data_IF_850086148299
#
_entry.id   IF_850086148299
#
_cell.length_a   1.000
_cell.length_b   1.000
_cell.length_c   1.000
_cell.angle_alpha   90.00
_cell.angle_beta   90.00
_cell.angle_gamma   90.00
#
_symmetry.space_group_name_H-M   'P 1'
#
loop_
_entity.id
_entity.type
_entity.pdbx_description
1 polymer ?
#
# COMPACT_ATOMS: atom_id res chain seq x y z
N UNK A 1 -24.42 -14.53 11.70
CA UNK A 1 -24.39 -15.67 11.79
C UNK A 1 -25.66 -16.38 12.14
N UNK A 2 -26.62 -16.17 12.98
CA UNK A 2 -27.47 -16.96 12.93
C UNK A 2 -28.31 -17.40 12.26
N UNK A 3 -28.31 -17.53 11.12
CA UNK A 3 -28.98 -18.43 10.33
C UNK A 3 -28.07 -19.71 9.88
N UNK A 4 -27.01 -19.91 10.64
CA UNK A 4 -26.23 -20.89 10.51
C UNK A 4 -25.68 -21.23 8.83
N UNK A 5 -26.11 -22.27 8.65
CA UNK A 5 -24.86 -22.74 7.38
C UNK A 5 -25.92 -21.52 5.72
N UNK A 6 -26.84 -20.92 5.79
CA UNK A 6 -27.44 -20.53 4.89
C UNK A 6 -26.68 -19.00 4.97
N UNK A 7 -26.04 -18.46 6.01
CA UNK A 7 -25.03 -17.25 5.52
C UNK A 7 -23.46 -18.17 5.83
N UNK A 8 -23.25 -18.92 5.81
CA UNK A 8 -21.49 -19.49 5.50
C UNK A 8 -21.93 -20.08 4.05
N UNK A 9 -23.11 -19.82 3.28
CA UNK A 9 -23.01 -20.40 1.82
C UNK A 9 -23.69 -18.74 1.30
N UNK A 10 -23.83 -17.54 1.59
CA UNK A 10 -23.89 -16.17 1.57
C UNK A 10 -22.60 -15.59 1.38
N UNK A 11 -21.53 -16.00 2.36
CA UNK A 11 -20.41 -15.89 2.32
C UNK A 11 -19.79 -16.11 1.38
N UNK A 12 -19.42 -17.42 0.57
CA UNK A 12 -19.17 -17.94 -0.28
C UNK A 12 -19.46 -17.37 -1.82
N UNK A 13 -20.99 -17.48 -1.81
CA UNK A 13 -21.69 -16.12 -3.11
C UNK A 13 -20.87 -15.20 -3.07
N UNK A 14 -20.79 -14.45 -2.53
CA UNK A 14 -20.30 -12.74 -2.66
C UNK A 14 -18.85 -12.79 -2.95
N UNK A 15 -18.30 -13.71 -2.25
CA UNK A 15 -16.47 -13.72 -2.04
C UNK A 15 -16.48 -14.92 -3.61
N UNK A 16 -17.25 -15.51 -4.14
CA UNK A 16 -16.94 -15.59 -5.95
C UNK A 16 -17.79 -14.69 -6.93
N UNK A 17 -18.50 -13.89 -6.30
CA UNK A 17 -18.70 -12.90 -6.78
C UNK A 17 -17.70 -12.11 -6.98
N UNK A 18 -17.00 -11.69 -5.88
CA UNK A 18 -15.81 -10.93 -5.61
C UNK A 18 -14.71 -11.51 -6.53
N UNK A 19 -14.56 -12.44 -6.54
CA UNK A 19 -13.48 -13.21 -7.30
C UNK A 19 -13.66 -12.73 -9.15
N UNK A 20 -14.76 -13.06 -9.20
CA UNK A 20 -15.28 -13.07 -10.97
C UNK A 20 -15.02 -11.48 -11.33
N UNK A 21 -15.28 -10.79 -10.06
CA UNK A 21 -14.99 -8.76 -10.58
C UNK A 21 -13.65 -8.96 -10.76
N UNK A 22 -12.85 -9.55 -9.95
CA UNK A 22 -11.16 -9.14 -10.07
C UNK A 22 -10.75 -9.91 -11.17
N UNK A 23 -11.03 -10.91 -11.47
CA UNK A 23 -10.63 -11.68 -12.96
C UNK A 23 -11.12 -10.90 -14.10
N UNK A 24 -11.89 -9.95 -14.02
CA UNK A 24 -12.79 -9.31 -15.21
C UNK A 24 -11.53 -8.26 -14.94
N UNK A 25 -10.95 -7.85 -14.24
CA UNK A 25 -10.19 -6.45 -14.22
C UNK A 25 -10.90 -5.26 -13.02
N UNK A 26 -12.18 -5.87 -12.70
CA UNK A 26 -12.97 -4.74 -12.13
C UNK A 26 -12.20 -4.29 -10.80
N UNK A 27 -12.07 -3.13 -10.05
CA UNK A 27 -11.58 -2.46 -9.12
C UNK A 27 -12.59 -2.52 -8.16
N UNK A 28 -12.23 -3.27 -6.84
CA UNK A 28 -12.71 -3.37 -5.39
C UNK A 28 -12.49 -2.58 -4.20
N UNK A 29 -12.76 -1.75 -4.24
CA UNK A 29 -12.26 -1.01 -2.58
C UNK A 29 -12.98 -1.37 -2.05
N UNK A 30 -12.75 -1.97 -0.91
CA UNK A 30 -13.46 -1.92 0.89
C UNK A 30 -13.31 -1.06 1.79
N UNK A 31 -14.41 -0.26 2.34
CA UNK A 31 -13.94 0.57 3.45
C UNK A 31 -14.73 0.17 4.83
N UNK A 32 -13.38 -0.02 5.59
CA UNK A 32 -13.68 -0.42 6.51
C UNK A 32 -14.39 0.66 7.80
N UNK A 33 -15.27 -0.01 8.07
CA UNK A 33 -16.39 1.29 9.19
C UNK A 33 -16.49 0.67 10.51
N UNK A 34 -16.29 1.44 12.01
CA UNK A 34 -16.71 0.58 13.14
C UNK A 34 -17.81 -0.05 13.15
N UNK A 35 -18.06 -1.23 14.02
CA UNK A 35 -17.40 -2.19 13.71
C UNK A 35 -17.26 -2.65 12.34
N UNK A 36 -16.14 -3.66 11.94
CA UNK A 36 -16.30 -4.53 11.20
C UNK A 36 -16.10 -6.11 11.68
N UNK A 37 -16.55 -6.78 11.95
CA UNK A 37 -16.26 -8.27 12.72
C UNK A 37 -17.24 -8.83 12.46
N UNK A 38 -16.79 -10.42 12.82
CA UNK A 38 -17.72 -11.56 12.04
C UNK A 38 -17.64 -11.86 10.84
N UNK A 39 -18.32 -13.13 9.85
CA UNK A 39 -18.88 -12.76 9.06
C UNK A 39 -18.20 -11.98 7.76
N UNK A 40 -18.74 -11.00 8.11
CA UNK A 40 -18.25 -9.95 7.20
C UNK A 40 -16.62 -9.16 6.82
N UNK A 41 -15.92 -9.53 8.03
CA UNK A 41 -14.06 -9.67 8.08
C UNK A 41 -13.79 -10.38 7.78
N UNK A 42 -14.24 -11.89 8.03
CA UNK A 42 -14.28 -13.47 7.09
C UNK A 42 -14.65 -13.70 5.64
N UNK A 43 -14.46 -12.55 5.42
CA UNK A 43 -15.60 -12.94 3.61
C UNK A 43 -14.94 -11.62 2.81
N UNK A 44 -16.03 -10.68 2.67
CA UNK A 44 -15.45 -9.55 1.22
C UNK A 44 -15.10 -8.31 1.70
N UNK A 45 -14.81 -7.99 3.06
CA UNK A 45 -14.74 -7.16 3.55
C UNK A 45 -13.01 -7.05 3.15
N UNK A 46 -12.53 -8.21 3.69
CA UNK A 46 -10.53 -8.63 3.51
C UNK A 46 -10.46 -8.99 1.71
N UNK A 47 -10.93 -8.71 1.52
CA UNK A 47 -10.93 -9.24 -0.08
C UNK A 47 -10.71 -7.95 -1.05
N UNK A 48 -10.91 -6.44 -0.25
CA UNK A 48 -10.65 -5.97 -1.44
C UNK A 48 -8.90 -5.12 -2.17
N UNK A 49 -9.07 -4.77 -3.23
CA UNK A 49 -8.11 -4.76 -4.10
C UNK A 49 -7.12 -3.19 -2.94
N UNK A 50 -7.97 -2.61 -2.72
CA UNK A 50 -7.78 -1.30 -1.69
C UNK A 50 -8.64 -2.12 -0.42
N UNK A 51 -7.92 -1.64 0.82
CA UNK A 51 -8.35 -1.53 2.32
C UNK A 51 -8.62 -0.66 2.78
N UNK A 52 -9.59 0.16 3.22
CA UNK A 52 -9.21 1.88 3.72
C UNK A 52 -10.03 1.40 5.18
N UNK A 53 -9.46 1.92 6.23
CA UNK A 53 -10.26 1.83 7.25
C UNK A 53 -10.36 2.85 8.18
N UNK A 54 -11.41 3.25 9.03
CA UNK A 54 -11.85 5.06 9.54
C UNK A 54 -11.11 4.63 10.81
N UNK A 55 -10.08 5.41 11.48
CA UNK A 55 -9.35 5.53 12.54
C UNK A 55 -10.26 4.83 13.57
N UNK A 56 -9.18 3.93 14.35
CA UNK A 56 -9.81 3.49 15.55
C UNK A 56 -11.20 2.72 15.36
N UNK A 57 -11.23 2.07 14.41
CA UNK A 57 -12.22 1.22 13.96
C UNK A 57 -11.84 -0.01 14.14
N UNK A 58 -13.06 -1.03 14.85
CA UNK A 58 -12.50 -2.20 15.36
C UNK A 58 -13.22 -3.31 14.45
N UNK A 59 -11.84 -4.29 13.59
CA UNK A 59 -11.90 -4.82 12.64
C UNK A 59 -11.38 -6.31 12.82
N UNK A 60 -12.22 -7.41 13.48
CA UNK A 60 -11.75 -8.93 13.68
C UNK A 60 -12.86 -9.79 13.05
N UNK A 61 -12.70 -11.44 13.20
CA UNK A 61 -13.70 -12.34 13.28
C UNK A 61 -14.44 -12.01 14.68
N UNK A 62 -13.75 -12.48 15.71
CA UNK A 62 -14.26 -12.80 17.22
C UNK A 62 -14.18 -11.55 17.74
N UNK A 63 -14.76 -10.81 18.46
CA UNK A 63 -15.32 -9.39 19.29
C UNK A 63 -14.08 -9.72 20.33
N UNK A 64 -13.25 -8.90 20.84
CA UNK A 64 -12.17 -9.17 21.64
C UNK A 64 -12.67 -10.00 23.11
N UNK A 65 -13.84 -9.49 23.51
CA UNK A 65 -14.58 -10.62 24.96
C UNK A 65 -14.38 -11.75 24.64
N UNK A 66 -15.13 -12.23 23.60
CA UNK A 66 -14.81 -13.57 23.29
C UNK A 66 -13.64 -14.13 23.31
N UNK A 67 -12.80 -13.44 22.46
CA UNK A 67 -11.62 -14.38 22.30
C UNK A 67 -10.79 -14.14 23.60
N UNK A 68 -11.22 -13.11 24.60
CA UNK A 68 -10.32 -12.87 26.24
C UNK A 68 -10.78 -14.18 27.08
N UNK A 69 -12.28 -14.39 27.13
CA UNK A 69 -12.75 -15.58 27.52
C UNK A 69 -12.31 -17.11 27.12
N UNK A 70 -11.75 -16.94 25.90
CA UNK A 70 -11.40 -18.01 25.19
C UNK A 70 -10.41 -18.62 25.50
N UNK A 71 -9.61 -17.49 25.43
CA UNK A 71 -8.13 -18.04 25.81
C UNK A 71 -7.31 -17.57 27.02
N UNK A 72 -8.25 -17.28 28.04
CA UNK A 72 -7.94 -16.58 29.38
C UNK A 72 -7.01 -15.70 29.88
N UNK A 73 -6.79 -14.75 28.66
CA UNK A 73 -5.88 -13.63 28.69
C UNK A 73 -6.24 -12.25 28.50
N UNK A 74 -5.92 -11.25 28.89
CA UNK A 74 -5.63 -9.97 28.44
C UNK A 74 -5.46 -9.82 26.93
N UNK A 75 -6.47 -9.12 25.95
CA UNK A 75 -5.64 -8.70 25.04
C UNK A 75 -4.59 -7.33 25.29
N UNK A 76 -3.99 -7.43 24.46
CA UNK A 76 -2.70 -6.33 24.40
C UNK A 76 -4.30 -4.98 24.14
N UNK A 77 -3.30 -3.27 24.37
CA UNK A 77 -3.76 -2.42 24.08
C UNK A 77 -4.03 -1.64 22.76
N UNK A 78 -5.38 -1.75 22.41
CA UNK A 78 -5.46 -1.56 20.53
C UNK A 78 -5.73 -2.91 19.85
N UNK A 79 -5.51 -3.96 20.34
CA UNK A 79 -5.54 -4.90 19.36
C UNK A 79 -7.01 -4.99 18.61
N UNK A 80 -7.13 -5.71 17.44
CA UNK A 80 -8.28 -5.37 16.41
C UNK A 80 -8.71 -4.29 16.12
N UNK A 81 -7.73 -2.75 16.37
CA UNK A 81 -7.77 -1.77 16.37
C UNK A 81 -7.34 -1.25 14.55
N UNK A 82 -7.90 -0.32 13.72
CA UNK A 82 -7.19 -0.13 12.46
C UNK A 82 -5.97 0.09 12.39
N UNK A 83 -5.41 0.55 13.46
CA UNK A 83 -3.99 1.01 13.75
C UNK A 83 -3.19 -0.51 13.38
N UNK A 84 -3.70 -1.17 14.46
CA UNK A 84 -3.29 -2.55 14.54
C UNK A 84 -2.77 -3.42 12.90
N UNK A 85 -4.17 -3.12 12.62
CA UNK A 85 -4.37 -3.60 11.08
C UNK A 85 -3.58 -3.45 10.25
N UNK A 86 -3.03 -1.86 10.24
CA UNK A 86 -2.40 -1.33 9.53
C UNK A 86 -0.86 -1.54 9.53
N UNK A 87 -0.35 -1.75 10.38
CA UNK A 87 0.54 -2.50 11.54
C UNK A 87 1.04 -3.69 10.97
N UNK A 88 0.41 -4.87 10.96
CA UNK A 88 0.26 -6.13 10.81
C UNK A 88 0.01 -6.34 9.69
N UNK A 89 -0.53 -5.41 8.40
CA UNK A 89 -0.06 -5.13 7.02
C UNK A 89 -1.32 -5.67 6.49
N UNK A 90 -2.49 -5.06 7.08
CA UNK A 90 -3.88 -6.31 6.68
C UNK A 90 -5.11 -5.10 5.76
N UNK A 91 -4.64 -4.25 5.98
CA UNK A 91 -5.11 -2.74 5.19
C UNK A 91 -4.55 -1.93 4.46
N UNK A 92 -4.34 -1.13 3.58
CA UNK A 92 -3.81 0.01 3.00
C UNK A 92 -3.42 1.60 3.24
N UNK A 93 -4.80 1.83 3.86
CA UNK A 93 -4.48 2.97 4.74
C UNK A 93 -5.89 3.21 5.67
N UNK A 94 -5.41 4.03 6.13
CA UNK A 94 -6.61 4.33 7.43
C UNK A 94 -6.87 5.91 7.13
N UNK A 95 -8.02 6.36 7.04
CA UNK A 95 -8.75 7.45 6.40
C UNK A 95 -9.55 8.03 7.54
N UNK A 96 -9.90 9.09 7.84
CA UNK A 96 -10.75 10.37 8.00
C UNK A 96 -12.18 9.91 7.61
N UNK A 97 -12.94 9.72 8.15
CA UNK A 97 -14.82 10.06 7.46
C UNK A 97 -14.73 11.19 6.64
N UNK A 98 -14.04 12.43 6.72
CA UNK A 98 -14.25 13.75 6.29
C UNK A 98 -13.56 13.51 5.19
N UNK A 99 -12.38 13.11 5.07
CA UNK A 99 -11.40 13.16 4.10
C UNK A 99 -11.54 11.71 3.10
N UNK A 100 -12.41 10.82 2.99
CA UNK A 100 -13.01 9.63 2.90
C UNK A 100 -13.45 9.71 1.21
N UNK A 101 -13.90 10.67 1.47
CA UNK A 101 -14.72 11.05 -0.36
C UNK A 101 -13.32 11.45 -1.07
N UNK A 102 -12.91 12.23 -0.85
CA UNK A 102 -11.37 12.97 -2.08
C UNK A 102 -10.52 11.72 -1.95
N UNK A 103 -10.05 10.87 -1.08
CA UNK A 103 -9.23 9.56 -1.13
C UNK A 103 -9.73 8.61 -2.31
N UNK A 104 -11.00 8.32 -2.09
CA UNK A 104 -11.45 7.60 -2.95
C UNK A 104 -11.74 8.04 -4.36
N UNK A 105 -12.26 9.37 -4.32
CA UNK A 105 -12.07 10.17 -5.55
C UNK A 105 -10.85 10.07 -6.30
N UNK A 106 -9.60 10.58 -5.41
CA UNK A 106 -8.39 10.49 -5.94
C UNK A 106 -7.97 9.24 -6.62
N UNK A 107 -8.17 7.93 -5.56
CA UNK A 107 -7.96 6.29 -6.31
C UNK A 107 -8.52 6.08 -7.37
N UNK A 108 -10.16 6.15 -7.41
CA UNK A 108 -10.70 5.90 -9.13
C UNK A 108 -10.19 7.08 -10.00
N UNK A 109 -9.76 7.84 -10.06
CA UNK A 109 -9.22 8.47 -10.74
C UNK A 109 -7.88 8.36 -11.21
N UNK A 110 -7.06 7.40 -10.65
CA UNK A 110 -5.65 6.52 -10.42
C UNK A 110 -5.96 5.04 -11.12
N UNK A 111 -7.23 4.65 -11.23
CA UNK A 111 -7.68 3.61 -12.26
C UNK A 111 -8.52 4.23 -13.75
N UNK A 112 -9.05 5.44 -14.05
CA UNK A 112 -9.62 5.32 -15.11
C UNK A 112 -8.54 4.78 -15.71
N UNK A 113 -8.89 4.12 -17.14
CA UNK A 113 -7.63 4.20 -18.24
C UNK A 113 -7.62 5.50 -19.05
N UNK A 114 -6.25 6.06 -18.83
CA UNK A 114 -6.04 7.05 -19.07
C UNK A 114 -5.57 6.77 -20.66
N UNK A 115 -6.77 7.39 -21.55
CA UNK A 115 -6.33 7.17 -23.33
C UNK A 115 -4.34 7.98 -23.57
N UNK A 116 -3.56 6.90 -23.48
CA UNK A 116 -2.42 7.56 -23.96
C UNK A 116 -2.87 9.11 -25.10
N UNK A 117 -2.57 9.98 -24.72
CA UNK A 117 -2.79 11.28 -25.26
C UNK A 117 -1.00 11.25 -25.73
N UNK A 118 -1.03 11.41 -27.03
CA UNK A 118 0.39 11.32 -27.35
C UNK A 118 1.05 12.37 -26.77
N UNK A 119 1.86 11.95 -25.79
CA UNK A 119 2.97 12.64 -24.90
C UNK A 119 4.03 13.04 -26.01
N UNK A 120 4.11 13.98 -26.38
CA UNK A 120 5.25 14.79 -27.26
C UNK A 120 6.16 14.61 -26.32
N UNK A 121 7.09 14.18 -26.66
CA UNK A 121 8.48 13.28 -25.74
C UNK A 121 8.97 14.88 -26.47
N UNK A 122 8.88 15.78 -26.17
CA UNK A 122 10.01 17.71 -26.47
C UNK A 122 11.42 16.52 -25.82
N UNK A 123 11.63 16.45 -27.26
CA UNK A 123 13.51 15.43 -26.98
C UNK A 123 14.24 16.46 -26.24
N UNK A 124 14.37 15.99 -24.80
CA UNK A 124 15.22 16.56 -23.97
C UNK A 124 16.63 16.30 -23.93
N UNK A 125 17.16 17.42 -25.30
CA UNK A 125 18.70 17.59 -25.92
C UNK A 125 19.47 18.60 -25.02
N UNK A 126 19.01 19.02 -24.13
CA UNK A 126 19.79 19.41 -23.06
C UNK A 126 20.31 18.75 -21.94
N UNK A 127 20.13 17.35 -21.53
CA UNK A 127 20.89 16.90 -20.75
C UNK A 127 22.04 16.41 -20.70
N UNK A 128 22.26 15.85 -22.20
CA UNK A 128 23.69 15.34 -22.60
C UNK A 128 25.39 16.93 -21.79
N UNK A 129 24.82 17.61 -21.14
CA UNK A 129 25.90 18.84 -20.30
C UNK A 129 26.00 18.42 -19.33
N UNK A 130 25.09 17.17 -18.29
CA UNK A 130 26.00 17.03 -16.87
C UNK A 130 27.11 16.68 -17.46
N UNK A 131 28.14 17.59 -16.84
CA UNK A 131 29.55 17.01 -17.27
C UNK A 131 30.14 15.56 -16.28
N UNK A 132 30.32 14.46 -17.09
CA UNK A 132 30.94 13.83 -16.27
C UNK A 132 32.24 13.58 -15.80
N UNK A 133 32.05 14.46 -14.22
CA UNK A 133 32.77 14.03 -14.08
C UNK A 133 33.70 12.64 -13.77
N UNK A 134 35.21 12.31 -14.36
CA UNK A 134 35.23 11.19 -14.14
C UNK A 134 36.12 10.98 -12.55
N UNK A 135 35.31 10.62 -12.15
CA UNK A 135 35.02 10.53 -10.30
C UNK A 135 35.83 9.10 -10.49
N UNK A 136 37.21 8.93 -10.10
CA UNK A 136 37.54 7.43 -9.39
C UNK A 136 36.44 6.33 -8.71
N UNK A 137 36.83 5.29 -8.65
CA UNK A 137 36.12 4.28 -8.29
C UNK A 137 35.79 4.57 -6.59
N UNK A 138 36.74 5.06 -5.83
CA UNK A 138 36.70 5.44 -4.72
C UNK A 138 35.59 7.20 -4.19
N UNK A 139 36.04 7.51 -5.05
CA UNK A 139 35.39 8.81 -5.34
C UNK A 139 33.51 8.43 -5.27
N UNK A 140 33.77 7.87 -5.92
CA UNK A 140 32.21 7.24 -6.54
C UNK A 140 31.59 6.51 -5.35
N UNK A 141 32.26 5.82 -4.48
CA UNK A 141 31.87 5.23 -3.28
C UNK A 141 31.67 6.12 -2.21
N UNK A 142 32.37 7.11 -1.74
CA UNK A 142 32.62 8.03 -1.23
C UNK A 142 30.97 9.16 -1.19
N UNK A 143 30.95 9.47 -2.66
CA UNK A 143 29.45 10.38 -3.02
C UNK A 143 28.36 8.97 -2.64
N UNK A 144 28.40 7.70 -2.86
CA UNK A 144 27.02 7.06 -2.49
C UNK A 144 26.46 7.14 -1.18
N UNK A 145 27.88 7.57 -0.65
CA UNK A 145 27.45 7.59 1.16
C UNK A 145 27.25 9.03 1.85
N UNK A 146 26.95 10.01 0.66
CA UNK A 146 27.21 11.27 1.47
C UNK A 146 25.70 11.48 1.78
N UNK A 147 25.75 11.54 2.72
CA UNK A 147 24.38 12.19 4.41
C UNK A 147 23.23 12.94 3.03
N UNK A 148 23.21 13.75 2.26
CA UNK A 148 22.87 14.36 1.51
C UNK A 148 22.36 13.97 0.34
N UNK A 149 22.60 12.80 -0.08
CA UNK A 149 22.14 12.57 -1.26
C UNK A 149 20.75 11.73 -1.11
N UNK A 150 19.46 12.37 -2.18
CA UNK A 150 18.03 12.04 -1.81
C UNK A 150 18.12 10.39 -1.99
N UNK A 151 17.17 9.98 -1.24
CA UNK A 151 16.67 8.35 -0.49
C UNK A 151 15.14 8.77 -1.24
N UNK A 152 15.00 7.43 -1.41
CA UNK A 152 13.97 6.65 -2.16
C UNK A 152 12.54 7.92 -1.51
N UNK A 153 12.53 7.77 -0.57
CA UNK A 153 11.04 8.96 0.12
C UNK A 153 11.27 10.52 -0.86
N UNK A 154 12.14 10.91 -1.04
CA UNK A 154 12.63 12.23 -1.67
C UNK A 154 12.42 12.31 -2.95
N UNK A 155 12.65 11.04 -3.97
CA UNK A 155 12.15 10.98 -5.53
C UNK A 155 10.39 11.00 -5.26
N UNK A 156 10.13 10.22 -4.08
CA UNK A 156 8.64 10.09 -4.40
C UNK A 156 7.98 11.45 -4.06
N UNK A 157 8.23 12.23 -2.91
CA UNK A 157 7.80 13.83 -2.44
C UNK A 157 7.92 15.02 -3.92
N UNK A 158 9.33 14.54 -4.55
CA UNK A 158 9.42 15.29 -5.50
C UNK A 158 8.87 15.64 -7.02
N UNK A 159 8.67 13.70 -7.48
CA UNK A 159 7.75 13.29 -8.47
C UNK A 159 6.31 13.33 -8.47
N UNK A 160 6.19 12.98 -7.39
CA UNK A 160 4.38 12.49 -7.34
C UNK A 160 3.94 13.39 -6.17
N UNK A 161 3.27 14.19 -6.26
CA UNK A 161 2.45 15.39 -5.25
C UNK A 161 1.17 14.55 -4.58
N UNK A 162 0.80 13.87 -5.58
CA UNK A 162 -0.32 13.13 -5.42
C UNK A 162 -0.17 11.53 -4.94
N UNK A 163 0.95 10.99 -4.64
CA UNK A 163 1.43 9.27 -4.39
C UNK A 163 -0.06 9.51 -3.15
N UNK A 164 -0.19 8.27 -3.31
CA UNK A 164 -0.94 7.66 -2.06
C UNK A 164 -0.27 6.31 -1.96
N UNK A 165 0.30 6.38 -0.67
CA UNK A 165 0.59 5.04 0.28
C UNK A 165 -0.15 3.85 0.92
N UNK A 166 0.25 2.99 0.17
CA UNK A 166 -0.20 1.81 0.09
C UNK A 166 0.32 0.85 1.46
N UNK A 167 0.12 0.36 2.36
CA UNK A 167 0.58 -0.37 3.32
C UNK A 167 0.54 -2.04 3.26
N UNK A 168 1.26 -3.09 3.97
CA UNK A 168 1.25 -4.12 4.02
C UNK A 168 1.28 -5.01 3.32
N UNK A 169 1.83 -6.43 3.66
CA UNK A 169 1.69 -7.84 2.52
C UNK A 169 0.51 -8.37 2.59
N UNK A 170 -0.64 -8.32 3.28
CA UNK A 170 -2.11 -8.89 3.54
C UNK A 170 -1.52 -10.19 4.67
N UNK A 171 -0.49 -10.45 4.75
CA UNK A 171 -0.50 -11.56 5.09
C UNK A 171 0.88 -11.94 6.85
N UNK A 172 1.64 -10.47 7.35
CA UNK A 172 2.26 -10.90 8.03
C UNK A 172 2.40 -9.12 9.02
N UNK A 173 3.09 -8.20 7.83
CA UNK A 173 3.77 -6.73 8.67
C UNK A 173 3.30 -5.75 7.36
N UNK A 174 3.56 -4.50 7.78
CA UNK A 174 4.48 -3.59 7.08
C UNK A 174 5.47 -3.11 6.77
N UNK A 175 6.44 -3.84 5.96
CA UNK A 175 8.19 -3.26 6.37
C UNK A 175 8.24 -2.10 5.81
N UNK A 176 8.79 -1.06 6.69
CA UNK A 176 9.07 0.42 6.76
C UNK A 176 10.41 0.47 5.40
N UNK A 177 10.83 -0.71 5.22
CA UNK A 177 11.87 -0.56 4.60
C UNK A 177 11.94 -0.50 2.52
N UNK A 178 10.08 -0.49 2.43
CA UNK A 178 9.59 -0.46 1.20
C UNK A 178 8.18 0.46 1.44
N UNK A 179 8.68 1.39 0.90
CA UNK A 179 7.22 2.39 0.76
C UNK A 179 6.63 2.12 -0.86
N UNK A 180 5.39 2.19 -0.97
CA UNK A 180 4.74 1.35 -1.96
C UNK A 180 3.15 2.03 -1.89
N UNK A 181 2.84 2.57 -3.56
CA UNK A 181 1.52 3.32 -3.78
C UNK A 181 1.50 3.49 -5.28
N UNK A 182 0.09 4.44 -5.40
CA UNK A 182 0.06 4.79 -6.90
C UNK A 182 0.21 6.49 -6.60
N UNK A 183 0.22 7.08 -7.91
CA UNK A 183 0.37 8.26 -8.60
C UNK A 183 -0.22 8.53 -9.26
N UNK A 184 0.04 9.96 -10.10
CA UNK A 184 -0.26 10.56 -10.90
C UNK A 184 1.13 10.95 -11.99
N UNK A 185 1.85 10.82 -12.79
CA UNK A 185 2.83 10.64 -13.13
C UNK A 185 2.83 11.46 -14.69
N UNK A 186 2.61 13.05 -14.78
CA UNK A 186 2.38 14.03 -16.03
C UNK A 186 0.57 13.46 -16.32
N UNK A 187 0.00 13.13 -15.64
CA UNK A 187 -1.75 12.58 -16.25
C UNK A 187 -1.79 10.88 -16.20
N UNK A 188 -0.52 10.09 -16.29
CA UNK A 188 -0.52 8.74 -16.32
C UNK A 188 -0.68 8.35 -14.86
N UNK A 189 -1.32 7.35 -14.76
CA UNK A 189 -1.52 6.31 -13.57
C UNK A 189 -0.75 5.49 -13.37
N UNK A 190 0.02 5.74 -11.97
CA UNK A 190 2.07 4.78 -12.37
C UNK A 190 1.60 4.04 -11.05
N UNK A 191 2.43 3.10 -10.44
CA UNK A 191 2.48 2.67 -9.49
C UNK A 191 4.24 2.48 -8.94
N UNK A 192 4.23 3.33 -7.84
CA UNK A 192 5.44 3.68 -7.33
C UNK A 192 6.20 2.71 -6.34
N UNK A 193 7.27 2.67 -6.32
CA UNK A 193 8.20 1.78 -5.25
C UNK A 193 9.27 2.15 -5.34
N UNK A 194 9.39 1.76 -3.80
CA UNK A 194 11.00 2.67 -3.66
C UNK A 194 11.11 2.16 -2.20
N UNK A 195 12.83 1.48 -2.34
CA UNK A 195 13.56 0.97 -1.22
C UNK A 195 13.88 2.11 -0.36
N UNK A 196 13.45 1.89 1.03
CA UNK A 196 13.55 3.27 1.46
C UNK A 196 14.89 3.15 2.70
N UNK A 197 16.16 3.90 2.58
CA UNK A 197 16.50 4.18 3.45
C UNK A 197 16.43 5.31 4.23
N UNK A 198 16.85 5.42 5.78
CA UNK A 198 16.04 6.81 6.82
C UNK A 198 17.54 7.89 6.57
N UNK A 199 16.98 9.02 7.00
CA UNK A 199 17.90 10.37 6.58
C UNK A 199 18.64 9.96 7.92
N UNK A 200 18.46 9.96 9.07
CA UNK A 200 19.04 9.56 10.06
C UNK A 200 19.25 8.38 11.17
N UNK A 201 19.90 7.97 12.07
CA UNK A 201 19.73 6.97 12.59
C UNK A 201 18.81 6.26 13.29
N UNK A 202 18.03 6.70 13.77
CA UNK A 202 16.41 6.20 14.05
C UNK A 202 15.92 5.42 13.24
N UNK A 203 15.48 6.83 11.66
CA UNK A 203 14.82 6.43 10.49
C UNK A 203 15.44 4.93 10.28
N UNK A 204 16.90 5.09 9.87
CA UNK A 204 17.83 3.92 9.70
C UNK A 204 17.52 2.49 10.01
N UNK A 205 17.81 2.52 11.99
CA UNK A 205 16.63 1.45 12.93
C UNK A 205 15.52 1.05 12.39
N UNK A 206 14.46 1.77 12.27
CA UNK A 206 12.86 1.82 11.88
C UNK A 206 12.88 0.82 9.94
N UNK A 207 13.38 1.71 9.07
CA UNK A 207 13.79 1.00 8.10
C UNK A 207 14.48 -0.36 8.02
N UNK A 208 15.06 -0.91 8.91
CA UNK A 208 16.48 -1.66 8.77
C UNK A 208 17.49 -1.42 7.97
N UNK A 209 17.91 -0.10 7.88
CA UNK A 209 19.11 0.34 6.75
C UNK A 209 18.62 0.24 5.41
N UNK A 210 17.47 0.32 5.29
CA UNK A 210 17.07 0.04 3.62
C UNK A 210 16.79 -1.93 2.81
N UNK A 211 17.38 -2.24 4.74
CA UNK A 211 17.16 -3.72 4.01
C UNK A 211 16.09 -4.18 4.18
N UNK A 212 15.17 -4.81 3.55
CA UNK A 212 13.60 -5.54 3.33
C UNK A 212 13.68 -6.71 3.98
N UNK A 213 12.63 -6.93 4.71
CA UNK A 213 12.32 -7.98 5.49
C UNK A 213 11.36 -8.94 4.04
N UNK A 214 11.35 -10.45 4.99
CA UNK A 214 10.76 -11.00 3.47
C UNK A 214 8.77 -10.73 3.32
N UNK A 215 7.98 -9.92 4.11
CA UNK A 215 6.83 -9.29 3.88
C UNK A 215 7.10 -7.77 3.13
N UNK A 216 8.44 -7.00 3.06
CA UNK A 216 8.76 -5.76 2.28
C UNK A 216 8.91 -6.37 0.80
N UNK A 217 9.37 -7.47 0.79
CA UNK A 217 9.21 -8.07 -0.82
C UNK A 217 7.77 -8.76 -1.39
N UNK A 218 6.82 -9.21 -0.42
CA UNK A 218 5.65 -9.47 -0.64
C UNK A 218 4.62 -8.28 -0.64
N UNK A 219 5.29 -7.20 0.22
CA UNK A 219 4.40 -5.75 -0.14
C UNK A 219 4.50 -5.54 -1.72
N UNK A 220 6.06 -5.17 -2.23
CA UNK A 220 6.46 -4.87 -3.54
C UNK A 220 5.53 -5.86 -4.80
N UNK A 221 5.68 -7.40 -4.07
CA UNK A 221 5.05 -7.88 -5.12
C UNK A 221 3.67 -7.56 -5.53
N UNK A 222 2.65 -7.64 -4.21
CA UNK A 222 1.33 -7.10 -4.38
C UNK A 222 1.28 -5.84 -5.05
N UNK A 223 2.21 -4.70 -4.76
CA UNK A 223 1.84 -3.69 -5.56
C UNK A 223 1.77 -3.88 -7.59
N UNK A 224 2.78 -4.93 -7.66
CA UNK A 224 3.19 -5.21 -8.67
C UNK A 224 2.15 -5.87 -9.50
N UNK A 225 1.38 -6.95 -8.50
CA UNK A 225 0.35 -7.17 -9.16
C UNK A 225 -0.96 -6.82 -9.64
N UNK A 226 -1.53 -5.80 -8.56
CA UNK A 226 -2.19 -4.47 -8.76
C UNK A 226 -1.64 -3.66 -9.75
N UNK A 227 -0.25 -3.56 -10.35
CA UNK A 227 -0.12 -2.38 -11.32
C UNK A 227 -0.52 -3.38 -13.01
N UNK A 228 -0.48 -4.53 -12.78
CA UNK A 228 -0.92 -5.67 -13.91
C UNK A 228 -2.41 -5.67 -13.91
N UNK A 229 -2.97 -5.98 -12.98
CA UNK A 229 -4.26 -5.92 -13.16
C UNK A 229 -4.86 -4.79 -13.60
N UNK A 230 -4.64 -3.56 -13.21
CA UNK A 230 -4.77 -2.02 -13.88
C UNK A 230 -3.94 -1.68 -14.79
N UNK A 231 -3.10 -2.50 -15.42
CA UNK A 231 -2.37 -1.75 -16.25
C UNK A 231 -1.79 -0.39 -16.19
N UNK A 232 -0.99 -0.48 -15.06
CA UNK A 232 -0.54 0.43 -14.89
C UNK A 232 1.18 0.37 -14.64
N UNK A 233 1.54 1.30 -15.27
CA UNK A 233 3.74 1.33 -15.10
C UNK A 233 3.85 1.51 -14.14
N UNK A 234 5.23 0.26 -13.75
CA UNK A 234 6.04 0.40 -12.47
C UNK A 234 7.32 1.33 -12.51
N UNK A 235 6.79 1.98 -11.26
CA UNK A 235 8.46 2.97 -11.42
C UNK A 235 9.31 2.74 -9.61
N UNK A 236 10.23 1.98 -10.05
CA UNK A 236 11.24 0.95 -8.85
C UNK A 236 12.14 2.62 -8.49
N UNK A 237 12.68 2.62 -7.41
CA UNK A 237 13.67 3.61 -7.20
C UNK A 237 14.57 2.79 -6.03
N UNK A 238 15.74 2.17 -6.30
CA UNK A 238 16.44 1.17 -5.78
C UNK A 238 18.12 1.81 -5.21
#
# INVERSE_FOLDING_TARGET
>A
MQEGIHSLMQMAKTAAAIKRHHDAGGLYISVLTDPTTGGVTASFAMLGDIILAEPNALIGFAGPRVIEQTIAQTLPEGFQRAEFLLQHGFIDKIVKREDMKDTIFQILQMHQQSEMTDLKVNKMNEMDHFMKEELSSWERVLRSREKQRPVGSDYIEALFPDFIEFHGDRCYHDDKAIIGGIASFRGMPVTVIAQAKGRNTKENIERNYGMPSPDGYRKALRLMKQAEKFHRPVICFV
#
